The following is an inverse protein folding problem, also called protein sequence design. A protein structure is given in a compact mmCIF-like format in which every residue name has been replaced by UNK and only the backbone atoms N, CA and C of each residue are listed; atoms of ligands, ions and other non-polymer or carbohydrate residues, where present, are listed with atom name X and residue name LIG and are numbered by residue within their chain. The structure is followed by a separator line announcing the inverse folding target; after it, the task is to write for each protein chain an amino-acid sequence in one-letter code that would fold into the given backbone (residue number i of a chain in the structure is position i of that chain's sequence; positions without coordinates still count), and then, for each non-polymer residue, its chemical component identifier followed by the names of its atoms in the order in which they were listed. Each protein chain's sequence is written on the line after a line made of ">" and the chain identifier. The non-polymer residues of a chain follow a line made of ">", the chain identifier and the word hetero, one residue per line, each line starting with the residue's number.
data_IF_154392150605
#
_entry.id   IF_154392150605
#
_cell.length_a   1.000
_cell.length_b   1.000
_cell.length_c   1.000
_cell.angle_alpha   90.00
_cell.angle_beta   90.00
_cell.angle_gamma   90.00
#
_symmetry.space_group_name_H-M   'P 1'
#
loop_
_entity.id
_entity.type
_entity.pdbx_description
1 polymer ?
#
# COMPACT_ATOMS: atom_id res chain seq x y z
N UNK A 1 -9.17 -4.49 -4.87
CA UNK A 1 -8.52 -4.24 -3.82
C UNK A 1 -9.39 -3.39 -2.75
N UNK A 2 -9.00 -3.17 -1.55
CA UNK A 2 -9.86 -2.55 -0.39
C UNK A 2 -8.96 -2.26 0.17
N UNK A 3 -9.19 -0.56 0.55
CA UNK A 3 -8.63 0.27 1.50
C UNK A 3 -9.01 0.32 2.72
N UNK A 4 -9.23 0.01 3.89
CA UNK A 4 -9.85 0.41 5.09
C UNK A 4 -8.66 1.14 6.26
N UNK A 5 -9.29 2.46 6.63
CA UNK A 5 -8.34 3.29 7.13
C UNK A 5 -9.62 3.17 8.80
N UNK A 6 -8.87 3.33 9.76
CA UNK A 6 -8.96 3.38 10.90
C UNK A 6 -7.87 4.46 11.71
N UNK A 7 -8.72 4.89 12.82
CA UNK A 7 -7.80 5.35 13.93
C UNK A 7 -7.90 4.90 15.20
N UNK A 8 -6.41 4.66 15.67
CA UNK A 8 -6.09 4.11 16.75
C UNK A 8 -5.11 5.33 17.98
N UNK A 9 -6.07 5.68 19.00
CA UNK A 9 -5.40 6.80 19.53
C UNK A 9 -5.32 8.30 19.06
N UNK A 10 -3.98 8.44 18.63
CA UNK A 10 -3.69 9.51 17.60
C UNK A 10 -3.05 9.09 16.63
N UNK A 11 -2.70 7.76 15.83
CA UNK A 11 -2.43 7.44 14.52
C UNK A 11 -3.62 6.85 13.93
N UNK A 12 -3.92 7.13 12.33
CA UNK A 12 -4.09 7.23 10.86
C UNK A 12 -3.56 5.84 10.98
N UNK A 13 -4.30 4.51 10.50
CA UNK A 13 -3.60 3.44 10.04
C UNK A 13 -4.40 3.11 8.89
N UNK A 14 -3.98 2.69 7.60
CA UNK A 14 -4.76 2.49 6.43
C UNK A 14 -3.95 0.74 6.09
N UNK A 15 -5.44 0.25 6.28
CA UNK A 15 -4.98 -1.23 5.53
C UNK A 15 -5.12 -1.09 4.08
N UNK A 16 -4.08 -1.69 3.22
CA UNK A 16 -4.38 -1.99 1.82
C UNK A 16 -4.11 -3.83 1.69
N UNK A 17 -5.25 -4.06 1.59
CA UNK A 17 -5.23 -5.23 0.68
C UNK A 17 -5.29 -5.68 -0.47
N UNK A 18 -3.92 -6.32 -0.58
CA UNK A 18 -3.40 -6.74 -2.56
C UNK A 18 -2.84 -7.97 -2.89
N UNK A 19 -3.12 -9.05 -1.79
CA UNK A 19 -3.62 -10.30 -2.18
C UNK A 19 -4.68 -10.56 -2.70
N UNK A 20 -4.61 -11.61 -3.45
CA UNK A 20 -6.18 -12.37 -3.94
C UNK A 20 -6.78 -11.66 -5.74
N UNK A 21 -6.45 -10.77 -5.81
CA UNK A 21 -6.63 -10.55 -7.12
C UNK A 21 -5.56 -10.29 -8.01
N UNK A 22 -5.13 -11.29 -9.06
CA UNK A 22 -3.99 -11.31 -9.76
C UNK A 22 -3.81 -10.21 -11.02
N UNK A 23 -5.33 -9.44 -11.63
CA UNK A 23 -5.92 -8.59 -12.34
C UNK A 23 -4.79 -7.63 -11.70
N UNK A 24 -4.72 -7.23 -10.16
CA UNK A 24 -4.04 -6.05 -9.54
C UNK A 24 -2.24 -5.89 -9.44
N UNK A 25 -2.23 -6.99 -10.08
CA UNK A 25 -0.54 -7.30 -10.20
C UNK A 25 0.29 -6.37 -10.49
N UNK A 26 0.07 -6.20 -12.28
CA UNK A 26 0.83 -4.63 -12.75
C UNK A 26 0.48 -2.95 -12.26
N UNK A 27 -0.47 -3.45 -11.35
CA UNK A 27 -0.70 -1.65 -10.74
C UNK A 27 -0.40 -1.79 -9.30
N UNK A 28 -0.19 -2.81 -8.56
CA UNK A 28 0.43 -2.93 -7.38
C UNK A 28 1.70 -2.23 -7.05
N UNK A 29 2.64 -2.13 -8.00
CA UNK A 29 3.55 -0.82 -8.20
C UNK A 29 3.53 0.42 -7.56
N UNK A 30 2.11 1.00 -8.80
CA UNK A 30 1.45 2.45 -8.54
C UNK A 30 1.28 2.57 -6.97
N UNK A 31 0.33 1.47 -6.33
CA UNK A 31 0.22 1.37 -4.69
C UNK A 31 0.61 1.23 -4.00
N UNK A 32 1.77 0.70 -4.23
CA UNK A 32 3.29 0.38 -3.16
C UNK A 32 3.95 1.84 -2.40
N UNK A 33 4.07 1.88 -1.47
CA UNK A 33 4.06 2.59 -0.38
C UNK A 33 5.70 3.53 -0.89
N UNK A 34 5.40 4.56 -1.28
CA UNK A 34 6.51 5.18 -1.98
C UNK A 34 7.77 5.37 -0.56
N UNK A 35 9.26 5.86 -1.01
CA UNK A 35 10.07 6.19 -0.23
C UNK A 35 9.77 6.93 1.11
N UNK A 36 10.77 6.41 2.15
CA UNK A 36 10.04 6.81 3.03
C UNK A 36 9.16 6.86 3.90
N UNK A 37 7.75 6.08 3.85
CA UNK A 37 7.10 5.91 4.40
C UNK A 37 6.61 4.82 5.61
N UNK A 38 6.16 5.07 6.84
CA UNK A 38 5.78 4.09 7.80
C UNK A 38 4.93 2.85 7.45
N UNK A 39 5.54 1.69 6.51
CA UNK A 39 4.81 1.15 5.73
C UNK A 39 5.33 -0.57 7.17
N UNK A 40 4.39 -1.44 7.00
CA UNK A 40 4.80 -2.66 7.50
C UNK A 40 3.63 -3.59 7.01
N UNK A 41 5.00 -5.19 6.25
CA UNK A 41 4.30 -5.73 5.49
C UNK A 41 3.53 -6.85 6.35
N UNK A 42 2.24 -7.17 6.51
CA UNK A 42 2.22 -8.70 6.75
C UNK A 42 1.69 -9.71 5.70
N UNK A 43 2.72 -10.74 5.57
CA UNK A 43 2.61 -11.67 4.78
C UNK A 43 2.38 -12.81 5.38
N UNK A 44 0.48 -12.87 4.61
CA UNK A 44 -0.36 -14.50 5.31
C UNK A 44 -0.05 -15.17 3.98
N UNK A 45 0.42 -16.40 5.06
CA UNK A 45 0.02 -17.56 4.18
C UNK A 45 -0.69 -18.41 4.51
N UNK A 46 -1.62 -19.30 4.16
CA UNK A 46 -2.41 -21.16 4.45
C UNK A 46 -1.07 -22.11 4.59
N UNK A 47 -1.23 -22.56 5.74
CA UNK A 47 -0.74 -23.74 5.85
C UNK A 47 -1.16 -25.10 4.50
N UNK A 48 -2.17 -24.89 3.98
CA UNK A 48 -3.38 -25.44 3.45
C UNK A 48 -3.01 -25.18 1.95
N UNK A 49 -3.33 -25.44 1.10
CA UNK A 49 -4.05 -25.21 0.21
C UNK A 49 -5.53 -25.52 -0.55
N UNK A 50 -6.19 -26.47 0.17
CA UNK A 50 -7.48 -26.38 0.37
C UNK A 50 -7.88 -26.54 1.85
N UNK A 51 -7.99 -25.61 2.79
CA UNK A 51 -8.43 -25.86 3.84
C UNK A 51 -9.31 -26.83 4.11
N UNK A 52 -10.74 -26.95 3.40
CA UNK A 52 -11.67 -27.80 3.47
C UNK A 52 -11.34 -29.29 3.10
N UNK A 53 -10.34 -29.52 2.71
CA UNK A 53 -10.08 -31.10 2.09
C UNK A 53 -8.85 -31.35 2.92
N UNK A 54 -8.27 -30.29 4.02
CA UNK A 54 -7.14 -30.79 4.64
C UNK A 54 -5.70 -31.00 4.29
N UNK A 55 -5.80 -30.23 2.99
CA UNK A 55 -4.45 -30.50 2.27
C UNK A 55 -3.60 -29.62 2.76
N UNK A 56 -2.31 -30.54 3.12
CA UNK A 56 -1.59 -29.27 3.75
C UNK A 56 -0.47 -29.00 2.23
N UNK A 57 -0.07 -27.14 2.68
CA UNK A 57 0.88 -27.19 1.54
C UNK A 57 2.50 -27.89 2.16
N UNK A 58 3.43 -28.24 1.24
CA UNK A 58 4.83 -29.23 1.44
C UNK A 58 5.34 -27.49 1.67
N UNK A 59 6.38 -27.52 2.90
CA UNK A 59 7.29 -26.53 3.22
C UNK A 59 7.91 -25.74 2.08
N UNK A 60 7.94 -25.94 0.85
CA UNK A 60 8.57 -25.64 -0.40
C UNK A 60 7.10 -24.49 -1.31
N UNK A 61 6.23 -25.58 -1.10
CA UNK A 61 4.72 -24.17 -1.84
C UNK A 61 5.11 -23.27 -0.69
N UNK A 62 5.06 -23.41 0.67
CA UNK A 62 4.97 -22.47 1.67
C UNK A 62 6.40 -21.40 1.74
N UNK A 63 7.46 -21.72 1.11
CA UNK A 63 8.22 -20.87 0.99
C UNK A 63 8.47 -20.39 -0.25
N UNK A 64 7.83 -20.65 -1.40
CA UNK A 64 7.24 -20.26 -2.82
C UNK A 64 6.68 -19.17 -2.80
N UNK A 65 5.56 -18.81 -1.88
CA UNK A 65 4.41 -18.13 -1.77
C UNK A 65 5.15 -16.99 -1.28
N UNK A 66 5.65 -17.57 -0.13
CA UNK A 66 7.12 -15.74 0.89
C UNK A 66 7.82 -15.26 0.13
N UNK A 67 8.41 -16.20 -1.06
CA UNK A 67 9.50 -15.83 -1.95
C UNK A 67 9.10 -14.71 -2.79
N UNK A 68 7.85 -15.19 -3.44
CA UNK A 68 7.27 -14.19 -4.10
C UNK A 68 7.04 -12.58 -3.52
N UNK A 69 6.29 -12.76 -2.37
CA UNK A 69 5.95 -11.23 -1.73
C UNK A 69 7.17 -10.88 -1.25
N UNK A 70 7.81 -11.51 -1.16
CA UNK A 70 9.55 -10.68 -0.63
C UNK A 70 10.09 -10.17 -1.92
N UNK A 71 10.00 -11.12 -2.76
CA UNK A 71 10.49 -10.35 -4.06
C UNK A 71 9.67 -8.99 -4.49
N UNK A 72 8.55 -9.56 -4.56
CA UNK A 72 7.67 -7.86 -4.87
C UNK A 72 7.38 -6.84 -3.75
N UNK A 73 7.64 -6.83 -2.62
CA UNK A 73 8.02 -5.54 -1.47
C UNK A 73 9.56 -5.20 -1.79
N UNK A 74 10.37 -6.25 -1.43
CA UNK A 74 11.92 -5.45 -2.35
C UNK A 74 12.04 -5.00 -3.60
N UNK A 75 11.37 -5.29 -4.50
CA UNK A 75 11.75 -4.54 -5.74
C UNK A 75 10.60 -3.29 -6.04
N UNK A 76 9.99 -3.40 -5.52
CA UNK A 76 8.94 -1.97 -4.91
C UNK A 76 9.34 -0.95 -3.92
N UNK A 77 10.21 -1.31 -3.12
CA UNK A 77 10.68 -0.09 -2.15
C UNK A 77 12.08 0.06 -2.32
N UNK A 78 12.04 0.45 -3.75
CA UNK A 78 13.21 0.62 -3.97
C UNK A 78 14.19 1.64 -3.12
N UNK A 79 15.18 1.62 -3.12
CA UNK A 79 16.31 2.31 -2.20
C UNK A 79 16.10 3.68 -2.82
N UNK A 80 15.79 4.55 -2.12
CA UNK A 80 15.77 6.28 -2.07
C UNK A 80 17.32 6.27 -2.08
N UNK A 81 18.27 7.00 -2.35
CA UNK A 81 19.23 7.93 -1.71
C UNK A 81 18.92 8.10 -0.08
N UNK A 82 17.65 7.91 0.52
CA UNK A 82 17.71 8.73 1.99
C UNK A 82 16.41 7.49 2.35
N UNK A 83 16.53 6.40 2.06
CA UNK A 83 15.66 5.14 3.16
C UNK A 83 16.61 5.64 4.29
N UNK A 84 15.67 5.79 4.99
CA UNK A 84 16.28 6.01 6.66
C UNK A 84 15.82 4.46 6.80
N UNK A 85 15.14 3.67 6.76
CA UNK A 85 14.76 2.24 7.27
C UNK A 85 14.22 0.91 6.24
N UNK A 86 14.84 0.08 6.43
CA UNK A 86 14.44 -1.65 5.85
C UNK A 86 12.50 -1.64 6.06
N UNK A 87 11.99 -1.80 4.71
CA UNK A 87 10.40 -2.47 5.36
C UNK A 87 10.35 -3.10 6.13
N UNK A 88 9.40 -2.84 7.30
CA UNK A 88 9.25 -3.96 8.25
C UNK A 88 7.98 -5.49 7.61
N UNK A 89 9.03 -6.48 7.52
CA UNK A 89 7.90 -7.30 7.34
C UNK A 89 7.45 -8.53 8.46
N UNK A 90 6.53 -9.42 8.55
CA UNK A 90 5.39 -10.27 9.43
C UNK A 90 5.21 -11.13 8.88
N UNK A 91 5.76 -12.22 8.78
CA UNK A 91 4.95 -13.32 8.66
C UNK A 91 3.68 -13.97 9.22
N UNK A 92 2.80 -15.07 8.98
CA UNK A 92 1.82 -15.01 9.81
C UNK A 92 0.80 -16.25 8.80
N UNK A 93 1.10 -17.52 9.27
CA UNK A 93 0.75 -19.11 8.96
C UNK A 93 -0.67 -18.92 9.30
N UNK A 94 -1.73 -18.82 8.57
CA UNK A 94 -2.95 -19.50 9.04
C UNK A 94 -3.56 -20.70 8.96
N UNK A 95 -4.54 -21.08 9.65
CA UNK A 95 -5.39 -22.56 9.79
C UNK A 95 -4.29 -23.32 10.62
N UNK A 96 -3.69 -22.92 11.31
CA UNK A 96 -2.93 -23.13 12.60
C UNK A 96 -3.97 -24.46 13.32
N UNK A 97 -5.08 -24.25 13.35
CA UNK A 97 -5.94 -24.88 14.68
C UNK A 97 -5.98 -26.32 14.07
N UNK A 98 -5.91 -26.50 12.65
CA UNK A 98 -6.04 -27.97 11.37
C UNK A 98 -5.07 -28.89 11.39
N UNK A 99 -4.04 -27.88 12.08
CA UNK A 99 -2.35 -29.37 12.13
C UNK A 99 -2.69 -29.98 13.26
N UNK A 100 -2.00 -31.27 13.05
CA UNK A 100 -1.81 -31.86 14.26
C UNK A 100 -0.37 -31.35 14.79
N UNK A 101 -0.17 -31.55 16.56
CA UNK A 101 0.73 -30.80 16.94
C UNK A 101 2.17 -31.54 17.32
N UNK A 102 2.20 -32.14 16.65
CA UNK A 102 3.71 -33.44 16.52
C UNK A 102 3.87 -33.20 14.66
N UNK A 103 3.75 -32.52 13.66
CA UNK A 103 3.63 -32.15 12.63
C UNK A 103 5.58 -31.96 11.64
N UNK A 104 6.10 -33.03 11.78
CA UNK A 104 7.12 -33.08 11.03
C UNK A 104 8.01 -31.55 10.07
N UNK A 105 6.11 -31.43 9.34
CA UNK A 105 6.19 -30.58 8.51
C UNK A 105 6.49 -29.07 8.63
N UNK A 106 5.75 -29.24 9.72
CA UNK A 106 5.78 -27.51 10.60
C UNK A 106 7.37 -27.19 11.13
N UNK A 107 8.08 -28.24 10.87
CA UNK A 107 9.12 -27.65 11.83
C UNK A 107 10.07 -27.45 10.26
N UNK A 108 10.03 -27.95 9.45
CA UNK A 108 10.73 -27.69 7.78
C UNK A 108 10.29 -27.06 7.30
N UNK A 109 8.90 -26.59 7.61
CA UNK A 109 8.46 -24.93 7.11
C UNK A 109 8.91 -23.60 7.87
N UNK A 110 8.99 -23.93 9.20
CA UNK A 110 10.01 -22.99 10.09
C UNK A 110 11.56 -22.53 9.61
N UNK A 111 12.27 -24.04 9.47
CA UNK A 111 13.44 -23.86 8.73
C UNK A 111 13.96 -23.20 7.35
N UNK A 112 12.36 -23.38 6.50
CA UNK A 112 12.14 -22.91 4.75
C UNK A 112 12.05 -21.46 5.28
N UNK A 113 11.44 -20.66 6.11
CA UNK A 113 11.02 -18.89 7.03
C UNK A 113 12.45 -19.02 7.12
N UNK A 114 13.03 -19.69 7.52
CA UNK A 114 14.12 -19.47 8.47
C UNK A 114 15.59 -18.95 7.33
N UNK A 115 15.50 -19.88 5.95
CA UNK A 115 16.19 -19.72 4.94
C UNK A 115 15.51 -18.44 3.96
N UNK A 116 14.56 -17.86 3.71
CA UNK A 116 14.11 -17.24 3.90
C UNK A 116 14.62 -15.73 4.59
N UNK A 117 14.57 -15.77 5.42
CA UNK A 117 15.03 -14.76 6.34
C UNK A 117 16.69 -14.24 6.30
N UNK A 118 17.56 -15.21 6.10
CA UNK A 118 18.74 -15.52 5.76
C UNK A 118 19.12 -14.69 4.14
N UNK A 119 18.28 -15.13 3.10
CA UNK A 119 18.92 -15.10 1.58
C UNK A 119 18.15 -13.22 1.26
N UNK A 120 17.32 -12.90 2.59
CA UNK A 120 16.59 -11.31 2.29
C UNK A 120 17.06 -10.42 3.45
N UNK A 121 18.42 -11.06 4.12
CA UNK A 121 18.96 -10.17 5.03
C UNK A 121 19.06 -8.43 4.52
N UNK A 122 19.42 -7.43 5.12
CA UNK A 122 19.29 -6.38 4.62
C UNK A 122 19.21 -5.90 3.63
N UNK A 123 17.80 -6.44 2.94
CA UNK A 123 16.69 -6.00 2.08
C UNK A 123 15.38 -5.74 2.60
N UNK A 124 15.18 -6.56 3.93
CA UNK A 124 13.71 -5.88 4.73
C UNK A 124 14.04 -6.35 6.33
N UNK A 125 13.59 -5.48 7.07
CA UNK A 125 13.71 -6.24 8.89
C UNK A 125 12.50 -7.16 9.19
N UNK A 126 13.28 -7.78 9.29
CA UNK A 126 11.78 -9.46 9.61
C UNK A 126 11.77 -9.14 10.79
N UNK A 127 10.38 -9.52 11.47
CA UNK A 127 10.28 -9.60 13.08
C UNK A 127 10.33 -11.29 12.85
N UNK A 128 10.88 -11.32 14.45
CA UNK A 128 12.12 -13.09 14.84
C UNK A 128 11.20 -13.65 14.58
N UNK A 129 9.39 -13.66 14.57
CA UNK A 129 8.78 -14.72 15.44
C UNK A 129 7.79 -14.84 14.17
N UNK A 130 7.11 -15.99 13.58
CA UNK A 130 7.04 -16.65 12.49
C UNK A 130 5.36 -16.79 13.64
N UNK A 131 4.28 -15.97 13.28
CA UNK A 131 3.15 -16.08 13.85
C UNK A 131 1.99 -17.28 12.97
N UNK A 132 1.95 -18.16 14.31
CA UNK A 132 0.81 -19.14 13.85
C UNK A 132 -0.64 -19.16 14.34
N UNK A 133 -1.40 -18.83 13.65
CA UNK A 133 -2.97 -18.01 14.01
C UNK A 133 -4.21 -18.98 13.23
N UNK A 134 -4.91 -19.44 14.46
CA UNK A 134 -6.46 -19.60 14.23
C UNK A 134 -7.26 -17.85 14.10
N UNK A 135 -7.52 -17.83 12.43
CA UNK A 135 -8.38 -16.83 12.15
C UNK A 135 -9.33 -16.70 12.70
N UNK A 136 -10.13 -17.72 12.96
CA UNK A 136 -11.55 -17.74 13.90
C UNK A 136 -11.56 -17.14 15.38
N UNK A 137 -9.79 -17.39 16.29
CA UNK A 137 -9.96 -17.20 17.36
C UNK A 137 -9.30 -15.60 17.73
N UNK A 138 -10.10 -15.11 18.60
CA UNK A 138 -9.61 -13.64 18.39
C UNK A 138 -8.55 -13.28 20.10
N UNK A 139 -8.27 -14.63 20.65
CA UNK A 139 -7.08 -14.85 21.56
C UNK A 139 -6.05 -15.15 20.26
N UNK A 140 -6.43 -15.75 19.75
CA UNK A 140 -5.16 -15.89 18.23
C UNK A 140 -4.79 -14.65 17.39
N UNK A 141 -5.70 -13.72 17.11
CA UNK A 141 -5.73 -13.05 16.47
C UNK A 141 -5.16 -11.52 17.57
N UNK A 142 -5.25 -11.28 18.59
CA UNK A 142 -5.27 -10.19 19.18
C UNK A 142 -3.75 -9.90 19.30
N UNK A 143 -2.65 -11.40 19.28
CA UNK A 143 -1.06 -11.53 19.30
C UNK A 143 -0.70 -10.64 18.16
N UNK A 144 -1.13 -10.85 17.27
CA UNK A 144 -0.76 -10.24 15.65
C UNK A 144 -1.29 -8.63 15.61
N UNK A 145 -2.02 -8.19 16.71
CA UNK A 145 -3.10 -6.98 16.51
C UNK A 145 -2.18 -6.29 17.66
N UNK A 146 -1.47 -6.53 18.94
CA UNK A 146 -0.79 -6.62 20.01
C UNK A 146 0.29 -5.92 18.97
N UNK A 147 1.09 -6.59 18.79
CA UNK A 147 2.56 -6.63 17.98
C UNK A 147 2.20 -5.94 16.70
N UNK A 148 1.23 -5.67 16.05
CA UNK A 148 1.21 -4.75 14.81
C UNK A 148 1.16 -3.32 15.19
N UNK A 149 0.45 -3.28 16.50
CA UNK A 149 0.26 -1.72 17.04
C UNK A 149 1.34 -0.79 17.98
N UNK A 150 2.24 -1.87 18.36
CA UNK A 150 3.80 -1.47 19.09
C UNK A 150 4.72 -1.62 17.67
N UNK A 151 5.05 -2.13 16.70
CA UNK A 151 5.53 -1.89 15.52
C UNK A 151 5.72 -0.61 14.68
N UNK A 152 3.57 -0.33 14.76
CA UNK A 152 3.33 0.71 14.29
C UNK A 152 3.84 2.48 15.04
N UNK A 153 3.87 2.08 16.10
CA UNK A 153 4.65 3.11 17.11
C UNK A 153 6.08 3.54 16.83
N UNK A 154 6.85 1.98 16.71
CA UNK A 154 8.30 1.99 16.31
C UNK A 154 8.50 2.67 14.80
N UNK A 155 7.65 2.55 14.79
CA UNK A 155 7.92 2.68 12.81
C UNK A 155 7.79 4.03 12.56
N UNK A 156 6.59 4.75 13.56
CA UNK A 156 6.57 6.31 13.28
C UNK A 156 7.73 7.34 14.02
N UNK A 157 7.97 7.02 15.24
CA UNK A 157 9.07 7.42 15.67
C UNK A 157 10.14 7.44 14.92
N UNK A 158 10.40 6.54 13.89
CA UNK A 158 11.49 6.17 12.79
C UNK A 158 11.46 6.80 11.44
N UNK A 159 10.68 7.24 11.38
CA UNK A 159 10.10 7.72 10.20
C UNK A 159 10.54 9.25 10.22
N UNK A 160 11.32 10.27 9.01
CA UNK A 160 11.80 11.24 8.98
C UNK A 160 10.24 12.63 9.14
N UNK A 161 10.43 13.31 10.11
CA UNK A 161 9.22 14.43 10.40
C UNK A 161 8.87 14.89 8.66
N UNK A 162 7.21 14.96 8.36
CA UNK A 162 7.48 15.46 6.87
C UNK A 162 7.21 17.01 7.69
N UNK A 163 7.20 17.83 6.17
CA UNK A 163 7.11 19.42 6.51
C UNK A 163 5.67 19.49 7.34
N UNK A 164 5.67 20.55 8.18
CA UNK A 164 4.53 21.34 9.03
C UNK A 164 3.58 21.72 7.58
N UNK A 165 4.06 21.74 6.46
CA UNK A 165 3.22 22.66 5.27
C UNK A 165 2.47 21.34 5.25
N UNK A 166 2.83 20.36 4.99
CA UNK A 166 1.56 18.88 4.43
C UNK A 166 0.95 18.29 5.62
N UNK A 167 0.93 18.80 6.71
CA UNK A 167 -0.02 18.31 7.65
C UNK A 167 -1.42 19.84 7.38
N UNK A 168 -0.70 21.03 7.12
CA UNK A 168 -1.76 21.98 7.01
C UNK A 168 -2.18 21.29 5.60
N UNK A 169 -1.43 21.34 4.92
CA UNK A 169 -1.79 20.64 3.14
C UNK A 169 -3.32 19.49 3.55
N UNK A 170 -3.26 18.58 4.34
CA UNK A 170 -3.45 17.50 4.66
C UNK A 170 -5.09 17.98 5.27
N UNK A 171 -4.83 18.80 6.25
CA UNK A 171 -6.18 19.71 6.22
C UNK A 171 -7.25 20.40 5.85
N UNK A 172 -6.36 20.85 4.54
CA UNK A 172 -7.06 21.57 3.35
C UNK A 172 -7.68 20.79 2.41
N UNK A 173 -7.19 19.72 2.42
CA UNK A 173 -7.61 18.93 1.10
C UNK A 173 -8.31 17.91 1.93
N UNK A 174 -8.50 17.87 3.01
CA UNK A 174 -9.67 16.80 3.51
C UNK A 174 -10.93 17.67 3.73
N UNK A 175 -10.64 19.06 3.66
CA UNK A 175 -12.32 20.16 3.68
C UNK A 175 -12.61 20.42 2.80
N UNK A 176 -11.63 20.52 2.11
CA UNK A 176 -11.71 20.33 0.20
C UNK A 176 -12.65 19.54 0.05
N UNK A 177 -12.82 18.27 0.77
CA UNK A 177 -13.05 16.96 0.31
C UNK A 177 -14.75 16.74 0.83
N UNK A 178 -14.68 17.64 1.80
CA UNK A 178 -15.95 17.84 2.66
C UNK A 178 -16.90 18.84 1.67
N UNK A 179 -16.48 19.67 1.15
CA UNK A 179 -16.70 20.88 0.89
C UNK A 179 -17.52 19.94 -1.42
N UNK A 180 -16.83 18.82 -1.49
CA UNK A 180 -16.66 18.80 -2.99
C UNK A 180 -16.98 16.95 -3.10
N UNK A 181 -17.42 16.59 -2.24
CA UNK A 181 -17.61 15.03 -2.36
C UNK A 181 -17.78 13.93 -2.97
N UNK A 182 -18.71 14.68 -3.88
CA UNK A 182 -18.65 13.99 -5.47
C UNK A 182 -17.62 14.51 -6.30
N UNK A 183 -16.87 14.97 -6.26
CA UNK A 183 -14.83 15.28 -6.87
C UNK A 183 -13.93 14.31 -6.16
N UNK A 184 -13.87 13.21 -6.53
CA UNK A 184 -12.39 12.09 -6.16
C UNK A 184 -11.03 12.40 -6.70
N UNK A 185 -11.52 13.90 -7.73
CA UNK A 185 -10.05 14.08 -7.29
C UNK A 185 -9.77 16.04 -7.80
N UNK A 186 -8.88 16.16 -8.04
CA UNK A 186 -8.65 17.88 -8.17
C UNK A 186 -7.93 17.89 -9.17
N UNK A 187 -8.06 18.87 -9.72
CA UNK A 187 -7.32 19.37 -11.23
C UNK A 187 -6.12 20.13 -10.77
N UNK A 188 -4.95 20.18 -11.45
CA UNK A 188 -3.98 20.60 -10.90
C UNK A 188 -3.70 22.36 -10.88
N UNK A 189 -4.22 22.74 -11.47
CA UNK A 189 -4.99 24.46 -11.58
C UNK A 189 -5.30 24.47 -10.26
N UNK A 190 -6.54 23.63 -10.04
CA UNK A 190 -7.93 24.28 -8.95
C UNK A 190 -6.91 24.05 -7.61
N UNK A 191 -5.97 22.98 -7.87
CA UNK A 191 -5.19 22.51 -6.34
C UNK A 191 -4.17 23.85 -6.24
N UNK A 192 -3.88 24.45 -7.49
CA UNK A 192 -3.04 26.14 -7.62
C UNK A 192 -3.78 27.05 -7.06
N UNK A 193 -5.07 27.04 -7.32
CA UNK A 193 -5.92 28.11 -6.79
C UNK A 193 -6.34 27.83 -5.85
N UNK A 194 -6.88 26.58 -4.58
CA UNK A 194 -6.73 26.40 -3.67
C UNK A 194 -5.20 26.79 -2.66
N UNK A 195 -4.42 26.46 -3.41
CA UNK A 195 -2.92 26.66 -2.54
C UNK A 195 -3.01 28.03 -2.47
N UNK A 196 -3.56 28.71 -3.53
CA UNK A 196 -3.10 30.75 -3.56
C UNK A 196 -4.24 31.05 -2.66
N UNK A 197 -4.71 30.51 -2.14
CA UNK A 197 -6.17 31.28 -0.88
C UNK A 197 -6.22 30.43 0.25
N UNK A 198 -5.89 28.84 0.57
CA UNK A 198 -5.55 28.53 1.97
C UNK A 198 -4.74 28.12 2.68
N UNK A 199 -3.31 28.31 1.64
CA UNK A 199 -2.17 27.92 2.09
C UNK A 199 -0.96 28.63 1.84
N UNK A 200 -0.83 30.02 2.70
CA UNK A 200 0.23 30.91 2.94
C UNK A 200 1.68 30.58 2.81
N UNK A 201 1.80 29.53 2.66
CA UNK A 201 2.92 28.99 2.08
C UNK A 201 3.52 28.76 0.81
N UNK A 202 2.52 28.35 0.03
CA UNK A 202 2.47 27.75 -1.42
C UNK A 202 1.40 29.18 -2.48
N UNK A 203 1.49 30.32 -1.81
CA UNK A 203 0.63 31.13 -2.38
C UNK A 203 1.81 31.90 -3.17
N UNK A 204 1.46 32.45 -4.67
CA UNK A 204 2.51 33.75 -4.55
C UNK A 204 1.51 35.20 -4.22
N UNK A 205 2.82 35.98 -3.88
CA UNK A 205 2.77 37.13 -2.87
C UNK A 205 3.28 38.31 -3.50
N UNK A 206 3.84 38.00 -4.98
CA UNK A 206 4.05 39.23 -5.86
C UNK A 206 4.00 39.10 -6.85
N UNK A 207 4.44 40.07 -7.77
CA UNK A 207 4.46 39.96 -9.21
C UNK A 207 5.88 39.39 -9.17
N UNK A 208 6.95 40.02 -8.36
CA UNK A 208 8.41 39.73 -8.22
C UNK A 208 8.32 38.33 -7.90
N UNK A 209 7.35 37.52 -7.33
CA UNK A 209 7.80 36.41 -6.68
C UNK A 209 7.99 34.76 -8.06
N UNK A 210 8.87 34.38 -7.60
CA UNK A 210 9.26 33.17 -8.76
C UNK A 210 8.14 32.63 -8.83
N UNK A 211 7.41 32.51 -9.43
CA UNK A 211 6.07 31.56 -10.02
C UNK A 211 6.67 29.39 -10.32
N UNK A 212 8.19 29.90 -10.67
CA UNK A 212 8.08 28.49 -10.94
C UNK A 212 9.02 28.05 -9.82
N UNK A 213 9.50 28.76 -8.86
CA UNK A 213 9.74 28.29 -7.67
C UNK A 213 8.75 27.72 -7.09
N UNK A 214 7.45 28.36 -6.79
CA UNK A 214 6.26 28.07 -5.97
C UNK A 214 5.72 26.77 -6.02
N UNK A 215 5.92 26.82 -7.42
CA UNK A 215 5.38 25.50 -8.80
C UNK A 215 6.10 24.52 -8.25
N UNK A 216 7.39 24.40 -7.91
CA UNK A 216 8.19 23.30 -7.63
C UNK A 216 7.54 23.30 -6.49
N UNK A 217 7.97 24.25 -5.26
CA UNK A 217 7.46 23.67 -3.89
C UNK A 217 5.98 22.98 -3.79
N UNK A 218 4.35 23.33 -4.44
CA UNK A 218 3.45 22.65 -4.65
C UNK A 218 3.80 21.30 -5.33
N UNK A 219 4.60 21.00 -6.15
CA UNK A 219 5.31 19.76 -6.92
C UNK A 219 5.46 19.01 -5.35
N UNK A 220 6.70 19.28 -4.94
CA UNK A 220 7.21 18.28 -3.83
C UNK A 220 6.95 18.34 -2.77
N UNK A 221 5.36 19.51 -2.33
CA UNK A 221 4.64 18.84 -1.27
C UNK A 221 3.14 17.78 -2.24
N UNK A 222 3.00 18.23 -2.95
CA UNK A 222 2.38 17.02 -3.68
C UNK A 222 2.82 15.28 -3.88
N UNK A 223 3.87 15.57 -4.30
CA UNK A 223 5.04 14.06 -4.02
C UNK A 223 5.03 13.61 -2.62
N UNK A 224 5.43 14.86 -2.17
CA UNK A 224 5.09 14.28 -0.62
C UNK A 224 3.80 13.62 0.04
N UNK A 225 2.69 14.47 -0.20
CA UNK A 225 1.77 13.84 -0.07
C UNK A 225 1.34 12.55 -0.78
N UNK A 226 1.71 11.87 -1.67
CA UNK A 226 1.92 10.94 -2.62
C UNK A 226 2.53 10.16 -2.11
N UNK A 227 3.81 10.26 -1.55
CA UNK A 227 4.79 8.79 -0.72
C UNK A 227 3.90 9.56 0.17
N UNK A 228 3.45 9.44 1.30
CA UNK A 228 3.04 9.65 2.50
C UNK A 228 1.61 8.80 2.25
N UNK A 229 0.76 8.92 1.07
CA UNK A 229 -0.46 8.11 0.72
C UNK A 229 -1.45 8.66 0.76
N UNK A 230 -1.45 9.77 1.26
CA UNK A 230 -2.83 10.86 1.39
C UNK A 230 -3.20 10.78 -0.24
N UNK A 231 -2.66 11.22 -1.02
CA UNK A 231 -3.25 11.32 -2.60
C UNK A 231 -2.50 10.09 -3.26
N UNK A 232 -2.96 10.47 -4.41
CA UNK A 232 -1.99 9.71 -5.98
C UNK A 232 -2.08 10.77 -6.64
N UNK A 233 -0.59 11.39 -6.77
CA UNK A 233 -0.26 12.14 -7.77
C UNK A 233 0.32 11.82 -9.09
N UNK A 234 0.47 12.36 -10.02
CA UNK A 234 0.88 12.36 -11.52
C UNK A 234 1.21 13.46 -12.04
N UNK A 235 2.53 13.95 -12.30
CA UNK A 235 3.00 15.30 -12.51
C UNK A 235 2.36 15.65 -13.87
N UNK A 236 2.16 14.42 -15.01
CA UNK A 236 2.10 14.37 -16.21
C UNK A 236 0.17 14.44 -16.40
N UNK A 237 -0.32 13.99 -15.32
CA UNK A 237 -1.77 13.63 -15.22
C UNK A 237 -2.28 14.68 -15.40
N UNK A 238 -1.76 16.02 -14.20
CA UNK A 238 -1.94 17.69 -14.43
C UNK A 238 -3.42 16.92 -13.28
N UNK A 239 -3.45 15.72 -12.37
CA UNK A 239 -4.18 15.64 -11.47
C UNK A 239 -3.98 15.37 -9.83
N UNK A 240 -4.55 15.77 -9.01
CA UNK A 240 -4.35 15.30 -7.66
C UNK A 240 -5.46 14.18 -7.12
N UNK A 241 -4.91 12.78 -6.69
CA UNK A 241 -6.54 12.15 -6.91
C UNK A 241 -6.75 12.17 -4.84
N UNK A 242 -7.85 12.61 -4.61
CA UNK A 242 -8.05 12.54 -3.16
C UNK A 242 -8.64 11.47 -2.79
N UNK A 243 -9.32 10.32 -3.58
CA UNK A 243 -9.82 9.28 -3.21
C UNK A 243 -9.26 8.37 -3.82
N UNK A 244 -8.46 7.66 -2.80
CA UNK A 244 -7.67 6.44 -3.48
C UNK A 244 -8.16 5.12 -3.74
N UNK A 245 -9.75 5.07 -3.07
CA UNK A 245 -10.34 3.83 -2.76
C UNK A 245 -11.01 4.27 -3.92
N UNK A 246 -11.53 5.28 -4.64
CA UNK A 246 -12.22 5.40 -6.00
C UNK A 246 -12.10 5.00 -6.80
N UNK A 247 -10.49 5.60 -7.31
CA UNK A 247 -9.72 5.25 -8.06
C UNK A 247 -9.33 3.81 -8.21
N UNK A 248 -8.60 3.09 -7.36
CA UNK A 248 -8.30 2.02 -7.68
C UNK A 248 -9.27 1.15 -7.52
N UNK A 249 -10.60 0.79 -7.01
CA UNK A 249 -11.71 0.28 -7.00
C UNK A 249 -12.24 0.23 -8.78
N UNK A 250 -13.05 2.11 -8.80
CA UNK A 250 -13.61 2.02 -10.25
C UNK A 250 -12.87 2.57 -11.07
N UNK A 251 -11.62 3.36 -11.05
CA UNK A 251 -11.01 3.70 -12.33
C UNK A 251 -10.04 2.45 -12.83
N UNK A 252 -9.20 2.17 -11.86
CA UNK A 252 -7.88 0.59 -11.85
C UNK A 252 -9.11 -0.51 -11.98
N UNK A 253 -10.21 -0.65 -11.48
CA UNK A 253 -11.04 -2.28 -11.77
C UNK A 253 -11.66 -1.62 -12.60
N UNK A 254 -12.04 -1.51 -13.23
CA UNK A 254 -12.97 -1.13 -15.13
C UNK A 254 -11.67 -1.44 -15.80
N UNK A 255 -10.16 -0.24 -16.12
CA UNK A 255 -9.54 -0.82 -16.89
C UNK A 255 -8.76 -2.49 -16.95
N UNK A 256 -9.10 -3.44 -15.44
CA UNK A 256 -8.83 -4.98 -15.68
C UNK A 256 -9.88 -5.25 -16.10
N UNK A 257 -10.91 -4.81 -15.78
CA UNK A 257 -12.25 -5.84 -16.56
C UNK A 257 -12.22 -6.10 -18.17
N UNK A 258 -12.17 -4.64 -18.75
CA UNK A 258 -11.99 -4.25 -20.05
C UNK A 258 -11.11 -5.28 -20.99
N UNK A 259 -9.70 -5.70 -19.52
CA UNK A 259 -9.03 -6.83 -20.97
C UNK A 259 -9.32 -7.90 -20.45
N UNK A 260 -10.24 -8.70 -19.16
CA UNK A 260 -10.70 -9.33 -19.14
C UNK A 260 -11.56 -9.87 -20.31
N UNK A 261 -12.34 -9.09 -20.07
CA UNK A 261 -13.66 -9.18 -21.69
C UNK A 261 -13.42 -9.69 -22.98
N UNK A 262 -12.20 -8.76 -23.22
CA UNK A 262 -11.41 -9.26 -24.60
C UNK A 262 -10.89 -10.42 -24.51
N UNK A 263 -10.11 -10.65 -23.41
CA UNK A 263 -9.50 -12.35 -23.85
C UNK A 263 -10.23 -13.57 -24.36
N UNK A 264 -11.87 -13.46 -24.11
CA UNK A 264 -12.74 -14.22 -24.52
C UNK A 264 -13.05 -14.45 -25.71
N UNK A 265 -12.14 -13.10 -26.71
CA UNK A 265 -12.91 -12.23 -27.72
C UNK A 265 -11.61 -12.21 -28.43
N UNK A 266 -10.89 -13.16 -29.13
CA UNK A 266 -9.91 -13.07 -30.25
C UNK A 266 -9.59 -11.84 -30.97
N UNK A 267 -8.38 -10.81 -29.74
CA UNK A 267 -8.87 -8.84 -30.58
C UNK A 267 -7.64 -8.70 -29.63
N UNK A 268 -6.64 -8.87 -29.84
CA UNK A 268 -5.20 -8.20 -30.05
C UNK A 268 -4.80 -6.93 -28.85
N UNK A 269 -5.33 -7.32 -27.84
CA UNK A 269 -5.08 -6.02 -26.82
C UNK A 269 -5.24 -5.05 -27.37
N UNK A 270 -5.79 -4.32 -27.68
CA UNK A 270 -6.15 -2.73 -28.11
C UNK A 270 -7.86 -2.35 -27.99
N UNK A 271 -7.63 -1.51 -27.13
CA UNK A 271 -9.04 -0.51 -26.71
C UNK A 271 -9.33 0.65 -27.41
N UNK A 272 -10.16 0.81 -28.44
CA UNK A 272 -10.51 2.05 -29.07
C UNK A 272 -10.90 3.00 -27.86
N UNK A 273 -10.50 4.07 -27.98
CA UNK A 273 -11.64 5.44 -27.55
C UNK A 273 -12.77 5.34 -27.43
N UNK A 274 -13.68 4.92 -27.94
CA UNK A 274 -15.04 5.26 -28.65
C UNK A 274 -15.84 3.62 -27.33
N UNK A 275 -15.29 3.13 -27.02
CA UNK A 275 -15.59 1.64 -26.07
C UNK A 275 -15.56 2.49 -25.09
N UNK A 276 -14.32 3.52 -24.28
CA UNK A 276 -14.34 4.13 -22.97
C UNK A 276 -15.63 5.41 -22.52
N UNK A 277 -16.22 5.85 -23.96
CA UNK A 277 -17.32 6.71 -23.88
C UNK A 277 -18.54 6.23 -23.53
N UNK A 278 -18.54 4.99 -23.73
CA UNK A 278 -19.96 4.14 -23.23
C UNK A 278 -19.62 4.15 -22.15
N UNK A 279 -18.83 4.14 -21.37
CA UNK A 279 -18.69 4.04 -19.35
C UNK A 279 -19.13 5.10 -18.70
#
# INVERSE_FOLDING_TARGET
>A
MKIKTFKDEDTKISNWNLAGQKEFYALHDLMFPGHGRASIFLIISSLFRKPNNREQKTPDEVEEDLQYWLRFIVSNSKRALQQCMLSNVTVVLTHYDKINQSSQNLQLTVDSIQRLRDKFQGFVEFYPTVFTVDARSSASVSKIAHHFQKTSKTVLQRVPRVYELCNDLMQILSDWRLENHNKPAIKWKEFGDLCQVKAPLLRVRSRLDNKEKVETKRRAVAACLHHIGVVIYFDELGFLILDCEWFCGEVLGQLLRLDVKKQTSTGDGFISRKSWKKF
#
